data_IF_494502127574
#
_entry.id   IF_494502127574
#
_cell.length_a   1.000
_cell.length_b   1.000
_cell.length_c   1.000
_cell.angle_alpha   90.00
_cell.angle_beta   90.00
_cell.angle_gamma   90.00
#
_symmetry.space_group_name_H-M   'P 1'
#
loop_
_entity.id
_entity.type
_entity.pdbx_description
1 polymer ?
#
# COMPACT_ATOMS: atom_id res chain seq x y z
N UNK A 1 -0.27 -0.56 15.93
CA UNK A 1 -0.54 -0.82 17.22
C UNK A 1 0.21 0.42 17.94
N UNK A 2 1.58 0.63 17.79
CA UNK A 2 2.34 1.31 18.59
C UNK A 2 2.03 2.83 17.86
N UNK A 3 1.58 3.11 16.60
CA UNK A 3 1.47 4.48 16.33
C UNK A 3 0.05 4.69 16.59
N UNK A 4 -0.66 3.98 16.97
CA UNK A 4 -2.32 4.19 17.50
C UNK A 4 -2.02 4.41 19.18
N UNK A 5 -1.64 3.96 19.45
CA UNK A 5 -1.06 3.85 21.17
C UNK A 5 -0.53 5.09 21.40
N UNK A 6 0.68 5.59 20.64
CA UNK A 6 1.05 6.82 20.40
C UNK A 6 -0.25 8.27 19.80
N UNK A 7 -1.09 8.04 19.13
CA UNK A 7 -2.38 8.84 19.03
C UNK A 7 -2.64 9.09 20.38
N UNK A 8 -3.32 7.75 20.65
CA UNK A 8 -4.09 7.85 22.24
C UNK A 8 -3.26 9.08 23.04
N UNK A 9 -1.83 8.74 23.72
CA UNK A 9 -1.23 9.44 24.30
C UNK A 9 -1.18 11.16 24.11
N UNK A 10 -1.68 11.27 22.29
CA UNK A 10 -1.00 12.87 22.10
C UNK A 10 -2.72 13.34 22.25
N UNK A 11 -3.40 12.71 22.12
CA UNK A 11 -4.96 12.81 22.27
C UNK A 11 -5.02 13.42 23.60
N UNK A 12 -4.73 12.38 24.83
CA UNK A 12 -4.72 12.88 26.24
C UNK A 12 -3.62 13.93 26.51
N UNK A 13 -2.92 14.50 25.51
CA UNK A 13 -2.02 15.43 26.04
C UNK A 13 -2.28 16.98 25.43
N UNK A 14 -3.46 16.46 24.54
CA UNK A 14 -4.01 17.47 23.61
C UNK A 14 -3.73 18.30 22.55
N UNK A 15 -2.77 17.29 21.77
CA UNK A 15 -1.69 17.53 20.54
C UNK A 15 -2.66 17.89 19.64
N UNK A 16 -4.41 17.45 19.68
CA UNK A 16 -5.08 17.13 18.69
C UNK A 16 -6.18 18.46 18.84
N UNK A 17 -5.99 18.85 20.13
CA UNK A 17 -6.84 20.23 20.26
C UNK A 17 -7.07 21.39 19.43
N UNK A 18 -5.58 21.90 19.26
CA UNK A 18 -5.47 23.19 19.24
C UNK A 18 -5.44 23.01 17.65
N UNK A 19 -5.41 22.07 17.00
CA UNK A 19 -5.69 21.70 15.39
C UNK A 19 -7.40 21.46 15.03
N UNK A 20 -8.08 20.92 15.93
CA UNK A 20 -9.34 20.63 15.51
C UNK A 20 -10.08 21.60 15.16
N UNK A 21 -10.19 22.85 15.70
CA UNK A 21 -11.06 24.19 14.69
C UNK A 21 -10.52 24.18 13.65
N UNK A 22 -9.54 23.91 13.07
CA UNK A 22 -9.18 24.29 11.40
C UNK A 22 -9.51 23.18 10.71
N UNK A 23 -8.74 21.74 11.53
CA UNK A 23 -9.10 20.76 10.78
C UNK A 23 -10.44 20.46 10.20
N UNK A 24 -12.21 21.43 11.06
CA UNK A 24 -13.13 20.80 10.59
C UNK A 24 -13.50 22.50 9.83
N UNK A 25 -12.82 23.26 9.83
CA UNK A 25 -12.95 24.47 8.77
C UNK A 25 -13.24 24.46 7.20
N UNK A 26 -14.43 24.18 6.85
CA UNK A 26 -14.65 23.73 5.27
C UNK A 26 -14.21 25.37 4.45
N UNK A 27 -14.12 26.67 4.88
CA UNK A 27 -13.39 27.32 4.14
C UNK A 27 -11.49 27.03 3.55
N UNK A 28 -11.30 26.42 4.48
CA UNK A 28 -9.95 25.64 4.10
C UNK A 28 -9.88 24.81 3.42
N UNK A 29 -10.79 23.26 4.14
CA UNK A 29 -10.92 21.93 3.39
C UNK A 29 -11.73 21.88 2.80
N UNK A 30 -11.64 21.71 1.04
CA UNK A 30 -12.34 22.37 0.25
C UNK A 30 -12.62 20.97 -0.36
N UNK A 31 -11.88 19.67 0.20
CA UNK A 31 -12.09 18.57 -0.65
C UNK A 31 -12.82 17.27 0.22
N UNK A 32 -12.10 16.28 0.89
CA UNK A 32 -12.30 15.55 1.96
C UNK A 32 -11.74 15.77 3.46
N UNK A 33 -12.77 16.10 4.18
CA UNK A 33 -13.12 16.08 5.83
C UNK A 33 -12.39 15.17 5.94
N UNK A 34 -11.14 14.93 6.65
CA UNK A 34 -10.25 13.98 7.40
C UNK A 34 -10.71 13.18 8.39
N UNK A 35 -11.30 12.72 9.05
CA UNK A 35 -11.89 12.10 10.56
C UNK A 35 -10.62 12.68 11.76
N UNK A 36 -11.50 13.70 12.37
CA UNK A 36 -10.28 14.01 13.54
C UNK A 36 -10.70 13.69 14.95
N UNK A 37 -9.63 12.45 15.28
CA UNK A 37 -9.80 11.42 16.77
C UNK A 37 -10.69 12.57 17.69
N UNK A 38 -11.93 12.25 18.64
CA UNK A 38 -12.28 12.92 19.56
C UNK A 38 -11.63 12.70 21.04
N UNK A 39 -11.22 13.21 21.76
CA UNK A 39 -10.57 13.36 22.99
C UNK A 39 -11.86 13.37 23.96
N UNK A 40 -11.66 11.71 24.38
CA UNK A 40 -12.86 11.24 25.35
C UNK A 40 -12.40 12.35 26.90
N UNK A 41 -13.73 12.07 27.74
CA UNK A 41 -13.70 12.43 28.74
C UNK A 41 -13.09 11.69 29.86
N UNK A 42 -12.57 10.52 29.99
CA UNK A 42 -11.52 9.80 30.75
C UNK A 42 -10.58 9.66 30.23
N UNK A 43 -9.19 9.20 30.85
CA UNK A 43 -8.33 8.40 30.05
C UNK A 43 -8.72 7.04 30.13
N UNK A 44 -8.98 6.36 31.04
CA UNK A 44 -9.64 4.65 31.00
C UNK A 44 -10.49 4.44 30.02
N UNK A 45 -11.64 5.39 29.90
CA UNK A 45 -12.55 5.26 28.27
C UNK A 45 -11.55 5.05 27.45
N UNK A 46 -10.41 6.32 26.94
CA UNK A 46 -9.93 6.44 25.78
C UNK A 46 -9.10 4.79 25.36
N UNK A 47 -8.66 4.29 26.35
CA UNK A 47 -7.83 3.35 26.59
C UNK A 47 -8.72 2.02 26.02
N UNK A 48 -9.53 2.26 26.91
CA UNK A 48 -11.23 0.82 26.58
C UNK A 48 -11.22 0.98 25.23
N UNK A 49 -11.80 2.13 24.31
CA UNK A 49 -12.44 2.23 23.07
C UNK A 49 -10.80 1.79 22.15
N UNK A 50 -9.68 2.42 22.68
CA UNK A 50 -8.44 1.56 21.50
C UNK A 50 -8.39 0.82 21.70
N UNK A 51 -8.65 -0.04 22.65
CA UNK A 51 -8.33 -1.49 22.97
C UNK A 51 -9.27 -2.56 22.27
N UNK A 52 -11.06 -2.05 22.20
CA UNK A 52 -11.66 -2.55 21.55
C UNK A 52 -11.45 -2.04 20.00
N UNK A 53 -11.30 -0.78 19.41
CA UNK A 53 -10.22 -0.68 18.23
C UNK A 53 -9.46 -1.73 17.58
N UNK A 54 -8.43 -1.82 18.20
CA UNK A 54 -6.89 -2.88 18.44
C UNK A 54 -8.19 -4.43 18.12
N UNK A 55 -9.09 -4.45 18.79
CA UNK A 55 -9.34 -5.88 19.07
C UNK A 55 -9.88 -6.07 17.49
N UNK A 56 -10.80 -5.25 17.10
CA UNK A 56 -11.36 -4.87 15.82
C UNK A 56 -10.67 -4.95 14.66
N UNK A 57 -9.23 -4.60 14.77
CA UNK A 57 -8.22 -4.49 13.71
C UNK A 57 -7.45 -5.52 13.61
N UNK A 58 -7.64 -6.66 14.54
CA UNK A 58 -6.97 -7.44 14.21
C UNK A 58 -8.01 -8.71 13.97
N UNK A 59 -8.84 -8.51 14.05
CA UNK A 59 -10.02 -9.73 13.93
C UNK A 59 -10.27 -9.51 12.12
N UNK A 60 -10.04 -11.39 12.45
CA UNK A 60 -9.73 -11.81 10.47
C UNK A 60 -11.50 -12.31 10.48
N UNK A 61 -12.07 -12.36 11.49
CA UNK A 61 -13.30 -13.49 11.16
C UNK A 61 -14.43 -12.52 10.17
N UNK A 62 -13.94 -11.15 10.42
CA UNK A 62 -14.66 -10.30 9.50
C UNK A 62 -14.48 -10.36 8.17
N UNK A 63 -15.67 -10.45 7.03
CA UNK A 63 -15.84 -10.25 5.91
C UNK A 63 -15.46 -8.98 5.25
N UNK A 64 -16.02 -8.06 6.17
CA UNK A 64 -16.62 -6.94 5.66
C UNK A 64 -15.21 -6.24 4.56
N UNK A 65 -15.29 -5.34 4.16
CA UNK A 65 -14.47 -4.72 2.82
C UNK A 65 -13.03 -4.09 3.73
N UNK A 66 -13.84 -3.30 4.24
CA UNK A 66 -13.14 -2.16 5.36
C UNK A 66 -13.13 -2.70 6.77
N UNK A 67 -13.17 -3.96 6.85
CA UNK A 67 -13.22 -4.28 8.87
C UNK A 67 -11.88 -4.16 9.35
N UNK A 68 -11.90 -3.52 10.44
CA UNK A 68 -10.91 -3.17 11.18
C UNK A 68 -10.20 -1.97 11.04
N UNK A 69 -10.79 -1.04 10.32
CA UNK A 69 -10.59 0.17 10.11
C UNK A 69 -10.50 0.76 11.86
N UNK A 70 -9.77 1.54 12.06
CA UNK A 70 -9.78 2.53 13.21
C UNK A 70 -9.68 3.89 12.78
N UNK A 71 -10.38 4.45 14.06
CA UNK A 71 -11.22 5.93 14.69
C UNK A 71 -9.77 6.80 14.68
N UNK A 72 -8.31 5.82 15.36
CA UNK A 72 -7.34 6.61 15.62
C UNK A 72 -6.40 7.01 14.74
N UNK A 73 -6.78 6.88 13.53
CA UNK A 73 -5.40 6.73 12.49
C UNK A 73 -6.01 5.64 11.25
N UNK A 74 -6.89 6.83 9.99
CA UNK A 74 -8.29 6.49 9.39
C UNK A 74 -7.51 5.87 8.13
N UNK A 75 -5.99 6.28 8.03
CA UNK A 75 -4.94 5.91 7.01
C UNK A 75 -4.44 4.39 7.08
N UNK A 76 -4.64 3.68 8.33
CA UNK A 76 -4.67 2.51 8.77
C UNK A 76 -5.41 1.63 8.29
N UNK A 77 -6.41 1.87 7.39
CA UNK A 77 -7.58 0.77 7.23
C UNK A 77 -6.78 -0.45 5.93
N UNK A 78 -6.03 -0.19 5.38
CA UNK A 78 -5.05 -0.52 4.58
C UNK A 78 -4.20 -2.48 5.42
N UNK A 79 -4.21 -2.14 6.55
CA UNK A 79 -3.51 -2.96 7.28
C UNK A 79 -4.41 -4.28 7.31
N UNK A 80 -5.21 -3.97 8.23
CA UNK A 80 -6.79 -5.43 8.53
C UNK A 80 -6.94 -6.52 7.16
N UNK A 81 -7.07 -5.19 6.06
CA UNK A 81 -7.22 -5.99 4.81
C UNK A 81 -5.84 -6.89 3.88
N UNK A 82 -4.69 -5.77 4.30
CA UNK A 82 -3.25 -7.13 3.90
C UNK A 82 -3.28 -7.73 4.66
N UNK A 83 -3.52 -8.00 6.06
CA UNK A 83 -3.49 -9.29 6.65
C UNK A 83 -4.03 -10.89 6.34
N UNK A 84 -5.54 -10.35 6.31
CA UNK A 84 -6.09 -10.97 5.57
C UNK A 84 -6.14 -11.32 4.14
N UNK A 85 -5.69 -10.56 3.29
CA UNK A 85 -4.86 -11.13 2.18
C UNK A 85 -3.69 -12.34 2.33
N UNK A 86 -3.33 -11.85 3.19
CA UNK A 86 -1.91 -12.75 3.64
C UNK A 86 -2.39 -14.21 3.71
N UNK A 87 -3.16 -13.73 4.97
CA UNK A 87 -3.77 -15.33 5.23
C UNK A 87 -4.63 -16.12 4.61
N UNK A 88 -5.11 -15.87 3.32
CA UNK A 88 -5.52 -16.63 2.16
C UNK A 88 -4.38 -16.92 1.50
N UNK A 89 -3.80 -16.18 1.15
CA UNK A 89 -2.52 -15.96 0.09
C UNK A 89 -1.44 -17.40 0.59
N UNK A 90 -1.06 -17.44 1.77
CA UNK A 90 -0.61 -18.41 2.79
C UNK A 90 -1.42 -20.09 2.47
N UNK A 91 -2.58 -19.70 2.60
CA UNK A 91 -3.52 -21.07 2.40
C UNK A 91 -3.48 -21.39 0.93
N UNK A 92 -3.54 -20.95 0.29
CA UNK A 92 -3.38 -20.66 -1.47
C UNK A 92 -2.12 -21.69 -1.59
N UNK A 93 -0.96 -20.91 -1.38
CA UNK A 93 0.20 -21.36 -1.62
C UNK A 93 0.44 -22.74 -1.21
N UNK A 94 0.15 -22.86 0.19
CA UNK A 94 0.62 -24.20 0.74
C UNK A 94 -1.08 -24.90 0.04
N UNK A 95 -1.98 -25.03 -0.19
CA UNK A 95 -3.09 -25.80 -0.76
C UNK A 95 -2.45 -26.01 -2.09
N UNK A 96 -1.52 -25.18 -3.03
CA UNK A 96 -1.02 -25.48 -3.89
C UNK A 96 0.45 -25.55 -4.29
N UNK A 97 0.68 -25.95 -3.18
CA UNK A 97 2.15 -26.59 -3.09
C UNK A 97 2.66 -28.00 -3.90
N UNK A 98 1.68 -28.80 -3.40
CA UNK A 98 2.04 -30.00 -4.36
C UNK A 98 1.39 -30.13 -6.00
N UNK A 99 1.10 -29.39 -6.64
CA UNK A 99 0.36 -28.86 -7.89
C UNK A 99 1.43 -29.29 -8.99
N UNK A 100 1.25 -29.67 -9.98
CA UNK A 100 2.04 -29.52 -11.20
C UNK A 100 1.46 -27.42 -11.70
N UNK A 101 2.50 -27.65 -12.31
CA UNK A 101 2.65 -25.84 -12.90
C UNK A 101 1.96 -25.51 -13.39
N UNK A 102 1.68 -26.22 -14.51
CA UNK A 102 0.54 -25.76 -15.74
C UNK A 102 -1.07 -26.11 -14.64
N UNK A 103 -0.57 -27.47 -13.58
CA UNK A 103 -2.28 -27.31 -13.22
C UNK A 103 -2.48 -26.19 -12.15
N UNK A 104 -1.73 -25.72 -11.32
CA UNK A 104 -1.40 -24.63 -10.13
C UNK A 104 -1.61 -23.72 -11.04
N UNK A 105 -1.32 -22.50 -11.96
CA UNK A 105 -1.75 -21.92 -12.72
C UNK A 105 -3.03 -21.76 -13.17
N UNK A 106 -3.61 -23.06 -13.47
CA UNK A 106 -5.05 -23.05 -14.09
C UNK A 106 -5.68 -22.62 -12.92
N UNK A 107 -5.65 -23.70 -11.26
CA UNK A 107 -6.36 -23.24 -10.44
C UNK A 107 -5.79 -22.36 -9.98
N UNK A 108 -4.88 -21.12 -9.97
CA UNK A 108 -4.64 -19.72 -9.86
C UNK A 108 -5.68 -18.83 -10.68
N UNK A 109 -5.44 -19.23 -11.37
CA UNK A 109 -6.34 -18.38 -12.87
C UNK A 109 -7.72 -18.80 -12.62
N UNK A 110 -8.27 -19.65 -12.07
CA UNK A 110 -9.43 -20.03 -11.59
C UNK A 110 -10.45 -19.60 -10.00
N UNK A 111 -9.16 -19.11 -9.21
CA UNK A 111 -9.40 -18.48 -8.17
C UNK A 111 -9.36 -17.34 -8.45
N UNK A 112 -8.61 -16.59 -9.22
CA UNK A 112 -8.67 -14.74 -9.24
C UNK A 112 -9.80 -14.41 -10.01
N UNK A 113 -10.35 -15.12 -10.51
CA UNK A 113 -11.36 -15.00 -11.44
C UNK A 113 -12.80 -15.03 -10.70
N UNK A 114 -12.71 -16.15 -10.00
CA UNK A 114 -13.90 -15.95 -8.52
C UNK A 114 -14.02 -15.06 -7.69
N UNK A 115 -12.39 -14.59 -8.05
CA UNK A 115 -12.19 -13.49 -6.31
C UNK A 115 -12.39 -12.20 -7.42
N UNK A 116 -11.92 -12.23 -8.33
CA UNK A 116 -12.40 -11.38 -9.01
C UNK A 116 -14.26 -10.80 -9.12
N UNK A 117 -14.87 -11.74 -9.58
CA UNK A 117 -16.21 -11.38 -9.67
C UNK A 117 -16.64 -11.30 -8.59
N UNK A 118 -16.68 -11.67 -7.48
CA UNK A 118 -16.82 -11.51 -5.62
C UNK A 118 -16.52 -10.02 -5.62
N UNK A 119 -16.08 -9.46 -6.76
CA UNK A 119 -15.74 -7.60 -5.92
C UNK A 119 -14.29 -7.78 -4.74
N UNK A 120 -13.69 -8.32 -5.07
CA UNK A 120 -12.53 -8.76 -4.06
C UNK A 120 -11.07 -8.06 -4.79
N UNK A 121 -11.11 -6.95 -5.04
CA UNK A 121 -9.83 -6.29 -5.74
C UNK A 121 -8.55 -6.39 -5.36
N UNK A 122 -8.62 -5.99 -4.22
CA UNK A 122 -7.07 -6.38 -2.99
C UNK A 122 -6.85 -7.65 -3.42
N UNK A 123 -7.45 -8.76 -3.43
CA UNK A 123 -7.44 -10.61 -3.53
C UNK A 123 -6.45 -10.40 -4.45
N UNK A 124 -7.33 -9.99 -5.52
CA UNK A 124 -6.58 -10.05 -6.99
C UNK A 124 -5.57 -9.68 -7.25
N UNK A 125 -5.10 -8.17 -6.84
CA UNK A 125 -3.55 -7.88 -6.44
C UNK A 125 -2.74 -8.94 -5.83
N UNK A 126 -3.11 -9.60 -4.60
CA UNK A 126 -2.31 -10.21 -4.03
C UNK A 126 -1.61 -12.15 -4.78
N UNK A 127 -2.86 -11.71 -5.44
CA UNK A 127 -2.94 -13.41 -5.96
C UNK A 127 -2.02 -12.91 -7.27
N UNK A 128 -2.26 -12.02 -8.11
CA UNK A 128 -1.74 -11.31 -9.14
C UNK A 128 0.38 -11.67 -8.80
N UNK A 129 0.07 -10.89 -8.02
CA UNK A 129 1.60 -10.83 -6.95
C UNK A 129 2.39 -12.31 -6.74
N UNK A 130 1.62 -13.61 -6.53
CA UNK A 130 2.15 -14.89 -6.69
C UNK A 130 2.01 -15.24 -8.01
N UNK A 131 1.38 -14.97 -8.26
CA UNK A 131 1.89 -15.76 -10.35
C UNK A 131 3.20 -15.07 -10.64
N UNK A 132 3.20 -13.45 -10.77
CA UNK A 132 3.99 -12.42 -10.89
C UNK A 132 5.81 -13.34 -10.61
N UNK A 133 5.60 -14.23 -9.35
CA UNK A 133 6.54 -14.48 -8.37
C UNK A 133 6.43 -16.14 -8.98
N UNK A 134 6.01 -16.80 -9.43
CA UNK A 134 5.86 -18.00 -9.81
C UNK A 134 6.50 -18.03 -11.26
N UNK A 135 6.12 -17.01 -12.02
CA UNK A 135 6.61 -16.48 -13.16
C UNK A 135 8.07 -16.44 -13.39
N UNK A 136 8.43 -15.57 -12.07
CA UNK A 136 9.98 -14.81 -11.95
C UNK A 136 10.85 -16.59 -11.47
N UNK A 137 10.43 -16.99 -10.08
CA UNK A 137 10.75 -18.20 -10.16
C UNK A 137 11.13 -19.31 -11.34
N UNK A 138 10.35 -19.60 -12.24
CA UNK A 138 10.31 -20.06 -13.49
C UNK A 138 11.29 -19.52 -14.99
N UNK A 139 11.80 -18.35 -14.48
CA UNK A 139 12.93 -17.98 -15.11
C UNK A 139 13.78 -18.26 -14.99
N UNK A 140 14.38 -18.35 -13.49
CA UNK A 140 15.66 -18.29 -12.48
C UNK A 140 16.18 -16.78 -12.48
N UNK A 141 15.23 -15.83 -12.57
CA UNK A 141 15.83 -14.41 -12.20
C UNK A 141 16.55 -14.21 -11.28
N UNK A 142 16.12 -15.08 -9.85
CA UNK A 142 16.80 -15.08 -8.68
C UNK A 142 17.72 -15.71 -8.56
N UNK A 143 18.60 -16.59 -9.72
CA UNK A 143 19.34 -17.25 -9.70
C UNK A 143 20.89 -17.12 -10.09
N UNK A 144 21.79 -16.53 -9.26
CA UNK A 144 23.35 -15.92 -9.37
C UNK A 144 23.81 -16.80 -11.00
N UNK A 145 24.20 -16.11 -11.59
CA UNK A 145 24.94 -16.22 -12.92
C UNK A 145 26.24 -17.42 -12.85
N UNK A 146 26.56 -17.26 -11.80
CA UNK A 146 27.73 -18.56 -11.22
C UNK A 146 26.79 -19.84 -10.63
N UNK A 147 25.61 -19.89 -10.67
CA UNK A 147 24.81 -21.25 -10.59
C UNK A 147 24.38 -21.80 -11.42
N UNK A 148 23.64 -21.11 -12.66
CA UNK A 148 23.26 -21.75 -13.67
C UNK A 148 23.36 -22.97 -14.01
N UNK A 149 22.81 -23.99 -13.81
CA UNK A 149 22.83 -25.59 -14.13
C UNK A 149 23.37 -25.45 -15.57
N UNK A 150 24.36 -25.97 -15.64
CA UNK A 150 25.36 -26.86 -16.98
C UNK A 150 24.50 -28.16 -16.15
N UNK A 151 23.52 -28.58 -17.39
CA UNK A 151 23.10 -30.09 -17.33
C UNK A 151 21.80 -30.18 -16.59
N UNK A 152 21.15 -30.60 -17.20
CA UNK A 152 19.92 -31.18 -16.86
C UNK A 152 19.55 -32.59 -17.37
N UNK A 153 19.67 -33.46 -16.65
CA UNK A 153 19.85 -34.80 -17.12
C UNK A 153 18.21 -35.08 -16.83
N UNK A 154 17.25 -34.80 -17.48
CA UNK A 154 15.83 -35.33 -17.68
C UNK A 154 14.75 -35.28 -18.49
N UNK A 155 14.37 -36.16 -19.20
CA UNK A 155 13.63 -35.90 -20.61
C UNK A 155 12.05 -35.50 -20.18
N UNK A 156 12.27 -34.31 -19.96
CA UNK A 156 10.52 -33.07 -20.33
C UNK A 156 11.52 -32.27 -21.29
N UNK A 157 11.39 -32.65 -22.26
CA UNK A 157 11.78 -31.76 -23.48
C UNK A 157 10.89 -30.53 -24.00
N UNK A 158 11.73 -28.97 -24.18
CA UNK A 158 10.75 -28.49 -24.94
C UNK A 158 10.45 -26.91 -24.02
N UNK A 159 10.65 -27.07 -22.57
CA UNK A 159 9.65 -25.33 -22.21
C UNK A 159 11.09 -24.96 -21.45
N UNK A 160 12.27 -25.32 -21.54
CA UNK A 160 13.65 -25.20 -20.58
C UNK A 160 14.29 -24.20 -21.01
N UNK A 161 13.98 -23.54 -22.77
CA UNK A 161 15.15 -22.94 -23.48
C UNK A 161 13.95 -21.79 -24.24
N UNK A 162 13.28 -21.67 -23.12
CA UNK A 162 13.15 -19.62 -23.67
C UNK A 162 14.01 -19.34 -23.09
N UNK A 163 15.20 -18.80 -23.40
CA UNK A 163 16.71 -18.13 -23.77
C UNK A 163 15.40 -16.50 -23.33
N UNK A 164 15.89 -15.80 -22.07
CA UNK A 164 15.20 -14.45 -21.88
C UNK A 164 15.42 -13.30 -23.14
N UNK A 165 13.77 -13.94 -24.23
CA UNK A 165 14.06 -12.90 -25.15
C UNK A 165 14.16 -11.60 -24.78
N UNK A 166 14.71 -10.75 -25.40
CA UNK A 166 15.43 -9.70 -25.05
C UNK A 166 14.39 -8.77 -25.18
N UNK A 167 13.20 -8.55 -23.96
CA UNK A 167 12.09 -7.78 -23.37
C UNK A 167 12.53 -6.54 -24.60
N UNK A 168 11.69 -6.19 -25.46
CA UNK A 168 11.78 -4.55 -26.24
C UNK A 168 11.41 -3.75 -25.36
N UNK A 169 13.07 -3.32 -24.80
CA UNK A 169 13.01 -2.17 -23.79
C UNK A 169 11.54 -1.24 -23.90
N UNK A 170 11.75 -0.49 -24.92
CA UNK A 170 10.73 0.40 -25.57
C UNK A 170 9.66 -0.08 -25.20
N UNK A 171 9.13 -1.57 -25.61
CA UNK A 171 7.80 -1.85 -25.07
C UNK A 171 7.35 -2.16 -23.45
N UNK A 172 8.10 -2.50 -22.68
CA UNK A 172 7.97 -2.60 -21.67
C UNK A 172 8.04 -1.02 -20.75
N UNK A 173 8.93 -0.34 -21.74
CA UNK A 173 9.35 0.72 -21.07
C UNK A 173 7.34 1.66 -21.86
N UNK A 174 7.20 1.54 -22.58
CA UNK A 174 5.18 2.19 -23.29
C UNK A 174 4.06 1.38 -21.93
N UNK A 175 4.45 0.36 -21.54
CA UNK A 175 3.51 -0.49 -21.45
C UNK A 175 3.40 -0.09 -19.58
N UNK A 176 5.03 0.28 -19.17
CA UNK A 176 4.65 0.90 -17.82
C UNK A 176 3.91 1.93 -17.71
N UNK A 177 4.00 3.14 -19.09
CA UNK A 177 3.52 4.57 -18.78
C UNK A 177 1.99 4.24 -19.37
N UNK A 178 1.66 2.96 -20.34
CA UNK A 178 0.24 2.85 -19.89
C UNK A 178 -0.24 2.43 -18.75
N UNK A 179 0.98 1.53 -17.66
CA UNK A 179 0.35 0.97 -16.48
C UNK A 179 0.05 2.17 -15.53
N UNK A 180 1.02 3.22 -15.83
CA UNK A 180 1.20 4.56 -14.57
C UNK A 180 -0.07 5.18 -14.82
N UNK A 181 -0.99 5.63 -16.30
CA UNK A 181 -1.64 6.33 -16.43
C UNK A 181 -3.33 5.52 -16.15
N UNK A 182 -3.04 4.32 -16.27
CA UNK A 182 -4.14 2.91 -15.48
C UNK A 182 -4.55 3.54 -13.70
N UNK A 183 -3.22 3.52 -13.16
CA UNK A 183 -2.82 3.95 -11.75
C UNK A 183 -3.25 5.20 -11.56
N UNK A 184 -3.38 6.19 -12.54
CA UNK A 184 -3.81 7.69 -11.92
C UNK A 184 -5.01 7.88 -12.16
N UNK A 185 -6.06 6.74 -12.25
CA UNK A 185 -7.44 6.76 -12.41
C UNK A 185 -8.15 7.78 -11.10
N UNK A 186 -8.89 8.83 -11.05
CA UNK A 186 -9.01 9.65 -10.36
C UNK A 186 -10.04 8.89 -9.37
N UNK A 187 -10.25 8.92 -8.14
CA UNK A 187 -11.04 8.56 -7.34
C UNK A 187 -12.86 9.39 -7.22
N UNK A 188 -12.64 10.37 -7.70
CA UNK A 188 -13.87 11.23 -7.76
C UNK A 188 -14.33 11.55 -9.14
N UNK A 189 -15.18 11.55 -9.69
CA UNK A 189 -16.28 11.79 -10.91
C UNK A 189 -15.24 11.32 -11.94
N UNK A 190 -14.65 9.83 -12.05
CA UNK A 190 -14.27 8.90 -12.51
C UNK A 190 -14.47 9.30 -14.17
N UNK A 191 -15.82 8.88 -13.88
CA UNK A 191 -16.76 8.70 -16.01
C UNK A 191 -16.64 10.41 -16.10
N UNK A 192 -16.35 11.35 -15.53
CA UNK A 192 -16.66 12.45 -16.00
C UNK A 192 -15.18 12.67 -16.29
N UNK A 193 -14.25 12.36 -15.99
CA UNK A 193 -12.83 13.33 -15.99
C UNK A 193 -12.26 12.59 -17.69
N UNK A 194 -11.90 14.08 -18.84
CA UNK A 194 -11.23 13.82 -19.41
C UNK A 194 -10.08 12.78 -19.37
N UNK A 195 -10.05 11.39 -20.85
CA UNK A 195 -9.28 10.54 -20.42
C UNK A 195 -10.21 9.25 -19.93
N UNK A 196 -10.90 9.08 -18.78
CA UNK A 196 -10.78 8.46 -18.21
C UNK A 196 -12.56 7.69 -18.21
N UNK A 197 -13.58 9.38 -19.20
CA UNK A 197 -14.60 9.00 -19.26
C UNK A 197 -14.57 7.52 -20.32
N UNK A 198 -13.85 7.47 -21.22
CA UNK A 198 -13.97 6.47 -21.97
C UNK A 198 -13.59 5.58 -21.46
N UNK A 199 -12.32 4.96 -20.46
CA UNK A 199 -12.25 3.96 -19.80
C UNK A 199 -13.47 3.41 -18.88
N UNK A 200 -14.61 4.36 -18.33
CA UNK A 200 -15.17 3.89 -17.65
C UNK A 200 -16.26 3.41 -18.39
N UNK A 201 -16.64 2.80 -19.59
CA UNK A 201 -17.44 2.42 -19.98
C UNK A 201 -16.94 0.93 -20.17
N UNK A 202 -16.14 0.10 -19.73
CA UNK A 202 -15.26 -1.16 -19.52
C UNK A 202 -15.45 -1.43 -18.28
N UNK A 203 -15.70 -0.63 -17.17
CA UNK A 203 -16.14 -1.11 -16.11
C UNK A 203 -17.31 -2.13 -15.82
N UNK A 204 -17.14 -3.41 -15.60
CA UNK A 204 -18.44 -4.21 -15.34
C UNK A 204 -19.17 -3.05 -14.16
N UNK A 205 -20.32 -3.57 -14.54
CA UNK A 205 -21.64 -3.06 -13.41
C UNK A 205 -21.24 -3.51 -11.84
N UNK A 206 -20.83 -4.68 -12.01
CA UNK A 206 -21.23 -5.51 -10.82
C UNK A 206 -19.40 -4.89 -9.70
N UNK A 207 -18.93 -4.58 -10.56
CA UNK A 207 -17.41 -3.73 -9.74
C UNK A 207 -18.20 -2.62 -9.02
N UNK A 208 -18.18 -2.69 -7.45
CA UNK A 208 -18.32 -1.40 -6.42
C UNK A 208 -17.70 -0.28 -6.85
N UNK A 209 -16.13 -0.62 -6.13
CA UNK A 209 -15.98 0.70 -6.78
C UNK A 209 -15.20 0.81 -8.12
N UNK A 210 -15.84 1.59 -8.90
CA UNK A 210 -15.76 1.53 -10.38
C UNK A 210 -14.32 2.16 -10.73
N UNK A 211 -13.43 3.17 -9.85
CA UNK A 211 -12.29 3.76 -10.28
C UNK A 211 -11.30 2.64 -9.75
N UNK A 212 -11.29 2.00 -9.22
CA UNK A 212 -10.53 0.97 -8.28
C UNK A 212 -9.77 -0.35 -9.56
N UNK A 213 -10.67 -0.20 -10.70
CA UNK A 213 -10.83 -1.58 -11.69
C UNK A 213 -9.13 -1.26 -12.77
N UNK A 214 -9.84 -0.23 -12.52
CA UNK A 214 -8.25 0.32 -13.71
C UNK A 214 -7.01 0.55 -12.86
N UNK A 215 -7.21 1.38 -11.64
CA UNK A 215 -5.97 0.81 -10.64
C UNK A 215 -5.23 -0.23 -10.27
N UNK A 216 -6.02 -1.12 -10.22
CA UNK A 216 -5.89 -3.10 -10.10
C UNK A 216 -5.18 -3.30 -11.22
N UNK A 217 -5.44 -3.65 -12.26
CA UNK A 217 -5.48 -3.72 -13.92
C UNK A 217 -3.70 -2.72 -13.95
N UNK A 218 -4.01 -1.76 -13.37
CA UNK A 218 -1.89 -0.49 -14.10
C UNK A 218 -1.36 -0.87 -12.73
N UNK A 219 -2.11 -1.54 -11.80
CA UNK A 219 -0.71 -2.02 -10.48
C UNK A 219 -0.03 -3.12 -11.42
N UNK A 220 -1.08 -4.48 -11.55
CA UNK A 220 -0.19 -5.77 -11.79
C UNK A 220 0.34 -5.48 -13.00
N UNK A 221 0.07 -4.61 -14.33
CA UNK A 221 0.67 -4.39 -15.58
C UNK A 221 2.55 -3.98 -14.94
N UNK A 222 2.14 -2.53 -14.10
CA UNK A 222 3.02 -1.99 -13.51
C UNK A 222 4.06 -2.81 -12.91
N UNK A 223 4.08 -3.41 -12.22
CA UNK A 223 4.69 -4.18 -11.22
C UNK A 223 5.82 -5.65 -12.32
N UNK A 224 4.48 -5.81 -12.96
CA UNK A 224 5.45 -7.25 -14.13
C UNK A 224 6.29 -6.10 -15.44
N UNK A 225 5.69 -4.89 -15.47
CA UNK A 225 7.06 -4.02 -16.37
C UNK A 225 8.14 -3.71 -15.71
N UNK A 226 8.00 -2.97 -14.80
CA UNK A 226 9.46 -2.71 -13.43
C UNK A 226 10.12 -3.90 -13.33
N UNK A 227 9.83 -5.48 -12.80
CA UNK A 227 10.51 -6.73 -12.88
C UNK A 227 10.91 -7.16 -13.62
N UNK A 228 10.85 -6.46 -15.22
CA UNK A 228 11.48 -7.01 -16.29
C UNK A 228 12.62 -5.98 -16.82
N UNK A 229 12.09 -4.71 -16.77
CA UNK A 229 12.65 -3.10 -17.17
C UNK A 229 13.83 -3.12 -16.71
N UNK A 230 15.41 -3.36 -17.13
CA UNK A 230 16.20 -3.17 -16.28
C UNK A 230 16.64 -1.33 -15.66
N UNK A 231 15.99 -0.69 -17.16
CA UNK A 231 15.64 1.05 -16.27
C UNK A 231 14.71 1.55 -15.24
N UNK A 232 14.03 0.74 -15.18
CA UNK A 232 12.90 1.06 -14.29
C UNK A 232 13.34 0.72 -12.93
N UNK A 233 14.15 -0.93 -13.03
CA UNK A 233 15.20 -1.40 -12.29
C UNK A 233 16.34 0.11 -11.32
N UNK A 234 16.61 0.52 -12.59
CA UNK A 234 17.63 1.41 -12.35
C UNK A 234 17.57 2.41 -11.57
N UNK A 235 15.99 2.65 -11.69
CA UNK A 235 15.76 4.16 -10.85
C UNK A 235 15.70 3.94 -9.31
N UNK A 236 14.28 2.30 -9.03
CA UNK A 236 14.53 2.16 -8.11
C UNK A 236 15.20 1.62 -7.28
N UNK A 237 16.78 0.97 -7.97
CA UNK A 237 17.80 1.04 -7.02
C UNK A 237 18.50 1.90 -6.67
N UNK A 238 18.05 3.02 -6.87
CA UNK A 238 18.87 4.43 -6.64
C UNK A 238 18.82 4.24 -4.46
N UNK A 239 19.89 4.92 -4.54
CA UNK A 239 20.06 5.09 -2.69
C UNK A 239 18.76 5.62 -2.09
N UNK A 240 18.13 6.77 -3.16
CA UNK A 240 17.32 7.78 -2.47
C UNK A 240 16.18 7.12 -2.38
N UNK A 241 15.87 6.26 -3.29
CA UNK A 241 14.40 5.25 -3.53
C UNK A 241 14.69 4.26 -2.57
N UNK A 242 15.64 3.70 -2.34
CA UNK A 242 15.73 2.53 -1.20
C UNK A 242 15.90 3.38 -0.33
N UNK A 243 15.94 4.09 0.25
CA UNK A 243 15.89 4.95 1.30
C UNK A 243 14.21 5.12 2.12
N UNK A 244 13.90 5.92 0.82
CA UNK A 244 12.42 6.17 0.91
C UNK A 244 11.44 4.57 0.86
N UNK A 245 12.31 3.59 0.72
CA UNK A 245 11.68 2.04 0.39
C UNK A 245 11.83 1.59 2.63
N UNK A 246 13.15 1.64 2.50
CA UNK A 246 13.12 1.23 3.83
C UNK A 246 12.38 1.83 4.85
N UNK A 247 11.67 3.24 5.26
CA UNK A 247 11.30 4.55 5.67
C UNK A 247 9.71 4.31 5.52
N UNK A 248 9.13 3.21 4.11
CA UNK A 248 7.75 3.96 4.07
C UNK A 248 6.76 3.06 4.91
N UNK A 249 6.77 1.84 5.66
CA UNK A 249 6.06 1.70 6.59
C UNK A 249 5.88 2.87 7.67
N UNK A 250 6.96 3.53 8.17
CA UNK A 250 6.73 4.56 9.19
C UNK A 250 6.49 5.71 8.56
N UNK A 251 6.59 5.88 7.32
CA UNK A 251 5.90 7.49 6.74
C UNK A 251 4.29 6.78 6.56
N UNK A 252 3.71 5.72 6.45
CA UNK A 252 2.20 5.41 6.27
C UNK A 252 1.56 5.25 8.19
N UNK A 253 2.58 5.14 8.42
CA UNK A 253 1.80 5.09 10.20
C UNK A 253 1.76 6.41 10.95
N UNK A 254 2.72 7.32 10.36
CA UNK A 254 2.90 8.58 11.20
C UNK A 254 1.98 9.85 10.22
N UNK A 255 2.38 9.72 8.88
CA UNK A 255 1.75 11.19 8.48
C UNK A 255 0.50 11.72 8.97
N UNK A 256 -0.81 10.58 9.47
CA UNK A 256 -1.66 11.15 9.44
C UNK A 256 -1.71 12.06 11.22
N UNK A 257 -0.78 11.20 12.43
CA UNK A 257 -0.69 11.74 13.28
C UNK A 257 0.19 13.03 13.42
N UNK A 258 1.46 13.30 12.45
CA UNK A 258 2.16 14.32 12.70
C UNK A 258 0.79 15.00 11.52
N UNK A 259 0.34 14.79 10.95
CA UNK A 259 -0.74 16.21 9.76
C UNK A 259 -2.27 16.69 11.00
N UNK A 260 -2.19 15.86 11.84
CA UNK A 260 -3.35 16.19 13.18
C UNK A 260 -2.70 17.35 14.08
N UNK A 261 -1.27 16.95 14.17
CA UNK A 261 -0.81 17.22 15.19
C UNK A 261 -0.39 18.64 15.29
N UNK A 262 0.70 18.63 13.95
CA UNK A 262 1.63 19.61 13.23
C UNK A 262 1.19 20.60 12.11
N UNK A 263 0.42 19.38 11.36
CA UNK A 263 0.11 19.47 9.83
C UNK A 263 -0.82 21.05 9.61
N UNK A 264 -1.81 20.40 9.99
CA UNK A 264 -2.68 21.33 10.29
C UNK A 264 -2.59 22.97 10.33
N UNK A 265 -1.44 23.44 11.51
CA UNK A 265 -1.30 24.17 11.85
C UNK A 265 -0.61 25.00 10.61
N UNK A 266 0.71 24.19 10.16
CA UNK A 266 1.52 24.60 8.95
C UNK A 266 0.10 25.02 8.18
N UNK A 267 -0.51 24.00 7.83
CA UNK A 267 -1.60 25.25 6.47
C UNK A 267 -1.94 26.08 7.17
N UNK A 268 -2.49 26.50 8.45
CA UNK A 268 -3.42 27.54 9.00
C UNK A 268 -2.21 28.67 8.66
N UNK A 269 -1.31 28.57 8.94
CA UNK A 269 0.40 29.45 8.71
C UNK A 269 0.12 29.84 7.28
N UNK A 270 0.48 28.92 5.87
CA UNK A 270 0.53 29.00 4.88
C UNK A 270 -0.50 29.59 4.15
N UNK A 271 -1.85 29.39 4.51
CA UNK A 271 -2.96 30.29 3.94
C UNK A 271 -2.85 31.39 4.77
N UNK A 272 -2.54 31.96 5.99
CA UNK A 272 -2.58 32.83 6.87
C UNK A 272 -1.71 34.04 6.26
N UNK A 273 -0.51 33.45 5.13
CA UNK A 273 0.57 33.93 4.61
C UNK A 273 0.03 34.34 2.96
N UNK A 274 -0.63 33.23 2.26
CA UNK A 274 -0.99 33.80 0.96
C UNK A 274 -2.27 33.99 0.48
N UNK A 275 -3.04 33.58 1.35
CA UNK A 275 -4.80 33.64 1.30
C UNK A 275 -5.31 32.58 0.50
N UNK A 276 -6.53 32.50 1.16
CA UNK A 276 -7.58 31.26 0.79
C UNK A 276 -8.57 31.64 -1.09
N UNK A 277 -8.03 32.02 -1.55
CA UNK A 277 -8.51 32.69 -2.95
C UNK A 277 -8.18 32.16 -4.08
N UNK A 278 -8.58 31.70 -5.16
CA UNK A 278 -7.80 31.55 -6.47
C UNK A 278 -6.14 31.09 -6.43
N UNK A 279 -5.32 31.67 -7.17
CA UNK A 279 -4.10 30.89 -7.12
C UNK A 279 -3.26 31.00 -5.68
N UNK A 280 -3.74 32.33 -4.66
CA UNK A 280 -3.24 32.21 -3.86
C UNK A 280 -3.45 30.37 -3.04
N UNK A 281 -4.42 30.06 -2.95
CA UNK A 281 -4.74 29.24 -2.17
C UNK A 281 -4.36 28.10 -2.97
N UNK A 282 -3.65 27.57 -3.80
CA UNK A 282 -2.61 26.75 -4.46
C UNK A 282 -0.97 27.12 -4.28
N UNK A 283 -0.88 28.60 -3.72
CA UNK A 283 0.56 28.46 -3.46
C UNK A 283 0.36 28.37 -2.01
N UNK A 284 -0.61 29.11 -1.32
CA UNK A 284 -0.38 28.11 0.13
C UNK A 284 -0.46 26.38 0.12
N UNK A 285 -1.24 26.01 0.14
CA UNK A 285 -1.14 24.38 -0.37
C UNK A 285 0.37 23.72 -0.81
N UNK A 286 0.70 24.43 -1.29
CA UNK A 286 2.52 23.92 -2.09
C UNK A 286 3.34 24.13 -0.86
N UNK A 287 3.12 25.61 -0.38
CA UNK A 287 3.75 25.79 0.60
C UNK A 287 4.04 25.02 1.85
N UNK A 288 2.55 24.75 2.58
CA UNK A 288 2.27 23.70 3.60
C UNK A 288 2.66 22.73 3.20
N UNK A 289 2.48 21.92 2.15
CA UNK A 289 3.37 20.73 1.59
C UNK A 289 4.74 20.46 1.55
N UNK A 290 5.18 21.01 0.98
CA UNK A 290 6.72 21.28 1.45
C UNK A 290 7.17 20.85 3.12
N UNK A 291 6.68 21.93 3.87
CA UNK A 291 7.23 21.66 4.89
C UNK A 291 6.43 20.84 5.96
N UNK A 292 5.26 20.04 5.17
CA UNK A 292 4.46 18.68 5.48
C UNK A 292 5.53 17.72 5.23
N UNK A 293 5.71 17.46 4.16
CA UNK A 293 6.76 16.51 3.53
C UNK A 293 7.76 16.20 4.08
N UNK A 294 8.82 17.55 4.63
CA UNK A 294 10.07 17.21 4.72
C UNK A 294 9.49 17.23 6.36
N UNK A 295 8.58 17.78 7.49
CA UNK A 295 8.18 16.90 8.72
C UNK A 295 8.19 15.33 8.72
N UNK A 296 7.41 15.26 7.60
CA UNK A 296 6.50 13.59 8.30
C UNK A 296 8.07 12.91 7.69
N UNK A 297 8.63 13.52 6.89
CA UNK A 297 10.25 12.39 6.15
C UNK A 297 11.18 12.06 7.75
N UNK A 298 11.15 13.45 8.23
CA UNK A 298 11.90 13.46 9.73
C UNK A 298 11.35 12.56 10.36
N UNK A 299 9.96 12.90 11.10
CA UNK A 299 9.26 12.12 11.90
C UNK A 299 9.43 10.67 11.81
N UNK A 300 9.30 10.09 10.33
CA UNK A 300 9.02 8.91 9.96
C UNK A 300 10.48 8.06 10.11
N UNK A 301 11.44 8.97 9.49
CA UNK A 301 12.96 8.49 10.02
C UNK A 301 13.39 8.19 11.83
N UNK A 302 12.86 8.80 12.21
CA UNK A 302 13.09 8.60 13.76
C UNK A 302 12.34 7.69 13.91
N UNK A 303 10.83 7.61 14.12
CA UNK A 303 10.09 6.84 14.06
C UNK A 303 10.57 5.14 13.49
N UNK A 304 10.98 5.11 12.49
CA UNK A 304 11.64 4.08 11.79
C UNK A 304 12.57 3.60 12.82
N UNK A 305 13.44 4.49 13.42
CA UNK A 305 14.92 4.37 14.13
C UNK A 305 14.77 3.52 15.39
N UNK A 306 13.54 3.86 15.96
CA UNK A 306 13.60 4.18 17.30
C UNK A 306 12.50 3.09 17.30
N UNK A 307 11.34 2.74 17.05
CA UNK A 307 10.33 1.63 16.70
C UNK A 307 10.33 0.44 15.91
N UNK A 308 10.22 0.81 14.24
CA UNK A 308 10.10 -0.19 13.46
C UNK A 308 11.03 -1.09 13.57
N UNK A 309 12.30 -0.67 13.17
CA UNK A 309 13.85 -1.00 13.18
C UNK A 309 13.81 -2.46 14.40
N UNK A 310 14.41 -1.68 15.63
CA UNK A 310 13.69 -2.40 16.87
C UNK A 310 12.65 -3.10 17.15
N UNK A 311 11.43 -2.72 16.51
CA UNK A 311 10.58 -4.02 16.74
C UNK A 311 10.30 -5.60 15.48
N UNK A 312 11.33 -5.17 14.35
CA UNK A 312 11.68 -6.16 13.36
C UNK A 312 12.75 -6.78 14.03
N UNK A 313 13.59 -6.49 14.85
CA UNK A 313 14.62 -7.02 15.57
C UNK A 313 14.63 -8.03 16.68
N UNK A 314 13.34 -7.33 17.00
CA UNK A 314 12.66 -8.67 18.27
C UNK A 314 11.99 -9.28 17.84
N UNK A 315 10.89 -9.40 16.58
CA UNK A 315 10.02 -10.66 15.69
C UNK A 315 11.56 -11.71 15.50
N UNK A 316 12.79 -10.99 14.81
CA UNK A 316 14.04 -12.34 14.34
C UNK A 316 13.84 -12.92 15.62
N UNK A 317 14.39 -11.99 17.02
CA UNK A 317 14.39 -12.60 17.96
C UNK A 317 13.62 -13.53 18.59
N UNK A 318 12.44 -13.26 18.59
CA UNK A 318 11.48 -14.56 19.04
C UNK A 318 11.80 -15.68 18.15
N UNK A 319 12.03 -15.51 16.62
CA UNK A 319 11.78 -16.47 15.83
C UNK A 319 13.06 -17.25 16.14
N UNK A 320 14.51 -16.63 16.57
CA UNK A 320 15.57 -17.91 16.22
C UNK A 320 15.62 -18.51 17.90
N UNK A 321 14.59 -18.01 19.31
CA UNK A 321 14.49 -18.78 20.31
C UNK A 321 13.60 -19.44 20.52
N UNK A 322 12.30 -19.24 19.72
CA UNK A 322 11.11 -19.72 20.17
C UNK A 322 10.95 -21.28 19.51
N UNK A 323 11.26 -20.75 17.89
CA UNK A 323 11.31 -22.19 16.76
C UNK A 323 12.39 -22.97 16.70
N UNK A 324 12.49 -24.20 16.34
CA UNK A 324 13.41 -25.25 16.39
C UNK A 324 13.89 -24.50 15.06
N UNK A 325 15.44 -24.62 15.20
CA UNK A 325 16.10 -24.87 13.53
C UNK A 325 16.35 -25.68 13.26
N UNK A 326 15.80 -26.62 12.02
CA UNK A 326 15.81 -27.06 11.14
C UNK A 326 17.30 -27.20 10.61
#
# INVERSE_FOLDING_TARGET
MISTFMVVVLLRLGAYEWTRSFAENKTYMKNVLEWHPPRMDTTLGQLENWGGEMYNFIHVWSWEKFGGSTGYDVHLWTIPVEYRCSMMLFLIVLGTARLRTGIRFLCLGGIVLFVLRSDRWEMVLFLSGMILAELDVMRGAHIPPAMAPTTSVLPLGEISNLRPKKTNSLLSFLLAILALYLMSCPDWEFGQTPGWKTLALFVPEWFTDQYRFWQMIGSILFVACVARSPWWQSVFNTDIVQYFGRISYAIYLVHGPVLHTAGYAIERWAWGVTGTDGWAYNTGFIVAAFVNIGLVIWAADVFWRVVDAPTVRFAKWLESNWFISD
#
